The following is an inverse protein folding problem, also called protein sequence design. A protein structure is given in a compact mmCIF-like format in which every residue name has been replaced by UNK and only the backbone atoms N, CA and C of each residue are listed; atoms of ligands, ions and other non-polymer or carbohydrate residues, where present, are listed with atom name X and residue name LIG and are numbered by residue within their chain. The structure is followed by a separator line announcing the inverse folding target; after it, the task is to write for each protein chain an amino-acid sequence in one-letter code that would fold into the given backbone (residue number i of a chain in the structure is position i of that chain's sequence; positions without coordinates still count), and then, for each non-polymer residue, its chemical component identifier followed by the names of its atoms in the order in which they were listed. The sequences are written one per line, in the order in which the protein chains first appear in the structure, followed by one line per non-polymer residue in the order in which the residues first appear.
data_IF_854725686164
#
_entry.id   IF_854725686164
#
_cell.length_a   1.000
_cell.length_b   1.000
_cell.length_c   1.000
_cell.angle_alpha   90.00
_cell.angle_beta   90.00
_cell.angle_gamma   90.00
#
_symmetry.space_group_name_H-M   'P 1'
#
loop_
_entity.id
_entity.type
_entity.pdbx_description
1 polymer ?
#
# COMPACT_ATOMS: atom_id res chain seq x y z
N UNK A 1 68.50 19.94 17.15
CA UNK A 1 67.97 20.01 15.46
C UNK A 1 67.32 18.08 15.09
N UNK A 2 67.49 17.47 15.48
CA UNK A 2 66.50 16.43 15.38
C UNK A 2 64.70 16.17 15.69
N UNK A 3 64.59 16.80 17.03
CA UNK A 3 62.77 16.99 16.92
C UNK A 3 62.36 17.75 16.06
N UNK A 4 62.42 18.77 15.44
CA UNK A 4 62.23 19.19 14.57
C UNK A 4 62.14 18.69 12.94
N UNK A 5 63.15 17.88 12.76
CA UNK A 5 62.46 16.66 11.65
C UNK A 5 61.49 15.97 11.68
N UNK A 6 61.30 15.64 12.87
CA UNK A 6 60.01 14.55 13.12
C UNK A 6 58.48 15.30 13.21
N UNK A 7 58.65 16.96 13.47
CA UNK A 7 57.27 17.24 13.25
C UNK A 7 57.03 18.20 11.92
N UNK A 8 58.06 18.26 11.29
CA UNK A 8 58.25 18.43 9.69
C UNK A 8 57.68 17.48 8.67
N UNK A 9 58.07 16.22 9.08
CA UNK A 9 57.53 14.75 8.50
C UNK A 9 56.05 14.24 8.40
N UNK A 10 55.66 14.86 10.04
CA UNK A 10 54.08 14.21 10.60
C UNK A 10 53.32 15.75 9.71
N UNK A 11 53.89 16.64 9.23
CA UNK A 11 52.77 18.22 8.81
C UNK A 11 53.24 17.59 7.52
N UNK A 12 54.10 17.52 6.65
CA UNK A 12 54.14 17.28 5.07
C UNK A 12 53.21 16.39 5.17
N UNK A 13 53.10 14.61 5.80
CA UNK A 13 52.50 13.55 5.44
C UNK A 13 50.63 13.97 5.65
N UNK A 14 50.47 14.79 6.25
CA UNK A 14 48.71 15.16 6.60
C UNK A 14 48.76 16.29 5.51
N UNK A 15 49.78 17.20 4.99
CA UNK A 15 49.40 17.63 4.04
C UNK A 15 49.04 16.67 2.65
N UNK A 16 49.66 15.66 1.94
CA UNK A 16 50.02 15.09 1.20
C UNK A 16 48.56 14.06 1.19
N UNK A 17 48.19 13.90 2.66
CA UNK A 17 47.02 12.92 2.67
C UNK A 17 45.68 14.28 2.05
N UNK A 18 45.77 15.20 2.77
CA UNK A 18 44.61 16.01 2.52
C UNK A 18 44.35 16.73 0.89
N UNK A 19 45.59 17.21 0.37
CA UNK A 19 45.64 17.16 -1.22
C UNK A 19 44.85 16.01 -2.15
N UNK A 20 45.27 14.65 -1.64
CA UNK A 20 44.83 13.76 -1.98
C UNK A 20 43.34 13.30 -2.58
N UNK A 21 42.57 13.40 -1.14
CA UNK A 21 41.38 13.99 -0.78
C UNK A 21 40.56 14.84 -1.75
N UNK A 22 41.41 15.53 -1.71
CA UNK A 22 40.48 16.82 -2.57
C UNK A 22 40.72 16.39 -3.70
N UNK A 23 41.21 16.20 -4.84
CA UNK A 23 41.84 15.68 -5.91
C UNK A 23 41.06 15.02 -6.04
N UNK A 24 41.16 14.26 -5.33
CA UNK A 24 39.38 12.57 -5.54
C UNK A 24 38.27 13.29 -5.60
N UNK A 25 37.49 14.14 -4.43
CA UNK A 25 36.35 14.83 -4.45
C UNK A 25 36.30 15.88 -5.53
N UNK A 26 37.53 16.57 -6.02
CA UNK A 26 36.81 17.36 -7.15
C UNK A 26 36.44 16.17 -8.62
N UNK A 27 37.85 15.42 -8.82
CA UNK A 27 37.16 14.87 -10.53
C UNK A 27 35.68 14.30 -9.84
N UNK A 28 35.65 13.58 -8.87
CA UNK A 28 34.11 12.86 -9.15
C UNK A 28 32.92 14.26 -9.31
N UNK A 29 32.96 15.42 -8.58
CA UNK A 29 32.27 16.46 -8.64
C UNK A 29 32.43 16.89 -10.42
N UNK A 30 33.99 16.68 -10.67
CA UNK A 30 33.89 16.98 -12.36
C UNK A 30 32.93 16.31 -13.67
N UNK A 31 33.20 14.81 -13.32
CA UNK A 31 33.10 13.81 -13.73
C UNK A 31 31.16 13.55 -14.10
N UNK A 32 29.89 14.22 -13.13
CA UNK A 32 29.02 14.23 -13.08
C UNK A 32 28.26 15.46 -13.99
N UNK A 33 29.26 16.57 -14.62
CA UNK A 33 28.46 17.80 -14.98
C UNK A 33 28.68 17.39 -16.40
N UNK A 34 29.19 16.58 -17.49
CA UNK A 34 29.65 16.36 -18.62
C UNK A 34 28.97 15.22 -19.50
N UNK A 35 27.40 14.66 -18.56
CA UNK A 35 26.33 13.84 -19.24
C UNK A 35 25.30 14.38 -19.31
N UNK A 36 24.75 15.86 -18.97
CA UNK A 36 24.31 16.30 -19.32
C UNK A 36 23.80 16.99 -21.10
N UNK A 37 23.75 16.18 -22.40
CA UNK A 37 23.56 16.11 -23.07
C UNK A 37 22.13 17.15 -23.26
N UNK A 38 22.06 18.70 -23.69
CA UNK A 38 21.23 19.58 -23.45
C UNK A 38 20.28 19.07 -25.33
N UNK A 39 18.99 18.50 -24.91
CA UNK A 39 17.99 18.39 -25.81
C UNK A 39 17.28 19.51 -25.66
N UNK A 40 16.80 20.61 -26.65
CA UNK A 40 16.47 21.64 -26.75
C UNK A 40 14.87 21.79 -25.96
N UNK A 41 14.22 22.07 -24.85
CA UNK A 41 12.77 22.56 -24.67
C UNK A 41 12.13 23.25 -25.36
N UNK A 42 11.14 22.90 -26.02
CA UNK A 42 10.07 24.11 -26.93
C UNK A 42 9.42 24.19 -25.61
N UNK A 43 9.31 25.46 -25.58
CA UNK A 43 8.16 25.89 -24.36
C UNK A 43 6.64 25.61 -24.49
N UNK A 44 6.20 24.99 -24.02
CA UNK A 44 4.07 25.32 -23.79
C UNK A 44 3.78 25.26 -22.34
N UNK A 45 3.44 26.70 -22.32
CA UNK A 45 2.84 26.75 -20.73
C UNK A 45 1.46 25.96 -20.54
N UNK A 46 0.66 25.37 -19.51
CA UNK A 46 -0.86 24.68 -19.01
C UNK A 46 -1.31 25.92 -19.20
N UNK A 47 -2.96 25.17 -19.91
CA UNK A 47 -3.93 25.17 -19.43
C UNK A 47 -5.41 24.33 -19.84
N UNK A 48 -5.70 24.41 -18.64
CA UNK A 48 -6.65 23.42 -18.07
C UNK A 48 -7.74 22.45 -18.93
N UNK A 49 -8.12 21.36 -18.70
CA UNK A 49 -9.29 20.72 -18.77
C UNK A 49 -9.47 20.10 -20.33
N UNK A 50 -9.22 19.12 -20.82
CA UNK A 50 -10.61 17.63 -20.94
C UNK A 50 -10.08 16.59 -20.77
N UNK A 51 -10.81 15.69 -20.24
CA UNK A 51 -10.86 14.28 -20.00
C UNK A 51 -10.78 13.29 -21.99
N UNK A 52 -9.77 12.91 -21.60
CA UNK A 52 -9.62 12.15 -22.82
C UNK A 52 -9.70 10.38 -22.51
N UNK A 53 -10.37 9.72 -22.77
CA UNK A 53 -10.92 8.18 -23.22
C UNK A 53 -10.06 8.02 -23.90
N UNK A 54 -9.25 6.83 -23.36
CA UNK A 54 -8.51 5.48 -23.48
C UNK A 54 -8.91 4.94 -24.70
N UNK A 55 -8.16 5.21 -26.27
CA UNK A 55 -8.65 3.85 -26.75
C UNK A 55 -7.17 3.52 -27.19
N UNK A 56 -7.21 1.77 -27.33
CA UNK A 56 -6.42 1.07 -27.58
C UNK A 56 -5.54 1.07 -29.24
N UNK A 57 -4.07 1.19 -29.28
CA UNK A 57 -3.45 1.30 -30.80
C UNK A 57 -3.95 -0.34 -31.02
N UNK A 58 -3.88 -0.15 -32.61
CA UNK A 58 -4.36 -1.39 -33.63
C UNK A 58 -3.12 -1.74 -34.23
N UNK A 59 -2.54 -2.56 -34.08
CA UNK A 59 -1.85 -3.25 -35.54
C UNK A 59 -1.65 -4.65 -35.00
N UNK A 60 -2.39 -6.07 -35.26
CA UNK A 60 -1.75 -7.29 -35.31
C UNK A 60 -2.29 -7.45 -36.71
N UNK A 61 -1.69 -7.85 -38.21
CA UNK A 61 -1.91 -8.56 -39.02
C UNK A 61 -2.86 -9.04 -39.39
N UNK A 62 -3.11 -9.25 -40.70
CA UNK A 62 -4.57 -9.93 -41.33
C UNK A 62 -3.87 -11.15 -41.83
N UNK A 63 -4.71 -12.34 -41.56
CA UNK A 63 -4.65 -13.18 -42.65
C UNK A 63 -5.10 -12.97 -44.01
N UNK A 64 -4.99 -13.15 -45.18
CA UNK A 64 -5.36 -13.27 -46.19
C UNK A 64 -6.10 -14.04 -46.19
N UNK A 65 -7.07 -14.72 -46.60
CA UNK A 65 -8.23 -15.83 -47.61
C UNK A 65 -9.44 -15.37 -47.78
N UNK A 66 -9.97 -15.03 -48.87
CA UNK A 66 -11.35 -14.82 -49.32
C UNK A 66 -12.02 -15.98 -49.15
N UNK A 67 -13.43 -15.91 -48.24
CA UNK A 67 -14.42 -16.95 -49.13
C UNK A 67 -15.15 -15.53 -48.30
N UNK A 68 -16.19 -14.99 -49.56
CA UNK A 68 -17.10 -14.06 -49.59
C UNK A 68 -18.17 -15.28 -48.64
N UNK A 69 -18.84 -15.11 -48.04
CA UNK A 69 -19.76 -15.82 -46.97
C UNK A 69 -20.93 -15.80 -47.46
N UNK A 70 -21.61 -16.32 -48.53
CA UNK A 70 -22.44 -16.20 -49.55
C UNK A 70 -23.69 -16.32 -48.56
N UNK A 71 -24.51 -15.24 -48.24
CA UNK A 71 -26.06 -15.28 -47.93
C UNK A 71 -26.94 -16.16 -48.43
N UNK A 72 -27.24 -17.26 -47.33
CA UNK A 72 -28.55 -18.10 -48.63
C UNK A 72 -29.37 -17.42 -48.86
N UNK A 73 -29.81 -17.48 -50.26
CA UNK A 73 -30.93 -16.91 -50.78
C UNK A 73 -32.21 -17.41 -50.06
N UNK A 74 -33.18 -16.27 -49.98
CA UNK A 74 -34.55 -16.62 -49.65
C UNK A 74 -34.86 -17.73 -50.40
N UNK A 75 -35.38 -18.91 -49.69
CA UNK A 75 -36.36 -20.08 -50.26
C UNK A 75 -37.41 -19.89 -51.08
N UNK A 76 -37.46 -20.27 -52.19
CA UNK A 76 -38.60 -19.79 -53.27
C UNK A 76 -39.86 -19.99 -53.23
N UNK A 77 -40.15 -21.02 -52.32
CA UNK A 77 -41.44 -21.28 -51.65
C UNK A 77 -41.77 -20.33 -51.06
N UNK A 78 -41.69 -19.30 -50.89
CA UNK A 78 -42.26 -18.23 -50.13
C UNK A 78 -43.84 -18.06 -50.86
N UNK A 79 -45.05 -19.10 -50.02
CA UNK A 79 -46.44 -18.49 -50.62
C UNK A 79 -46.48 -16.64 -50.85
N UNK A 80 -46.88 -16.85 -51.73
CA UNK A 80 -47.21 -14.90 -52.03
C UNK A 80 -48.35 -14.74 -50.74
N UNK A 81 -47.71 -13.60 -50.73
CA UNK A 81 -48.18 -12.65 -49.53
C UNK A 81 -50.02 -12.82 -49.66
N UNK A 82 -50.41 -13.34 -49.16
CA UNK A 82 -52.30 -13.73 -49.24
C UNK A 82 -52.58 -11.84 -49.13
N UNK A 83 -53.06 -11.14 -49.60
CA UNK A 83 -53.81 -9.75 -49.60
C UNK A 83 -55.10 -10.76 -48.46
N UNK A 84 -55.18 -9.57 -47.59
CA UNK A 84 -56.02 -9.50 -46.28
C UNK A 84 -57.27 -9.43 -46.99
N UNK A 85 -58.11 -9.35 -46.25
CA UNK A 85 -59.49 -9.70 -47.47
C UNK A 85 -59.72 -8.13 -46.84
N UNK A 86 -60.23 -7.04 -47.87
CA UNK A 86 -60.98 -5.89 -47.93
C UNK A 86 -62.04 -5.68 -47.16
N UNK A 87 -62.62 -6.32 -46.13
CA UNK A 87 -63.61 -5.91 -45.09
C UNK A 87 -63.36 -5.26 -44.77
N UNK A 88 -63.86 -3.78 -43.99
CA UNK A 88 -63.38 -2.95 -43.32
C UNK A 88 -64.06 -3.79 -42.12
N UNK A 89 -62.73 -4.15 -41.28
CA UNK A 89 -63.07 -4.60 -40.18
C UNK A 89 -63.74 -3.49 -39.13
N UNK A 90 -65.17 -3.37 -38.54
CA UNK A 90 -65.57 -2.73 -37.07
C UNK A 90 -64.91 -2.81 -36.24
N UNK A 91 -64.08 -2.17 -35.84
CA UNK A 91 -63.10 -2.61 -34.68
C UNK A 91 -64.25 -1.60 -33.90
N UNK A 92 -65.07 -2.51 -32.72
CA UNK A 92 -65.97 -2.02 -32.18
C UNK A 92 -64.60 -2.27 -30.89
N UNK A 93 -63.93 -0.44 -30.82
CA UNK A 93 -63.23 -0.13 -29.46
C UNK A 93 -63.96 -0.61 -28.70
N UNK A 94 -64.20 -1.42 -27.48
CA UNK A 94 -64.79 -1.34 -26.53
C UNK A 94 -64.52 0.03 -25.30
N UNK A 95 -65.18 1.17 -25.56
CA UNK A 95 -65.09 2.19 -24.53
C UNK A 95 -65.54 2.25 -23.84
N UNK A 96 -64.34 1.10 -22.65
CA UNK A 96 -64.07 1.20 -21.34
C UNK A 96 -63.90 2.46 -21.27
N UNK A 97 -64.53 3.13 -20.59
CA UNK A 97 -63.85 4.37 -19.83
C UNK A 97 -62.85 3.96 -19.05
N UNK A 98 -61.74 4.45 -19.01
CA UNK A 98 -60.06 4.41 -18.32
C UNK A 98 -60.70 4.04 -17.01
N UNK A 99 -60.69 2.40 -16.19
CA UNK A 99 -61.44 2.20 -14.71
C UNK A 99 -59.94 2.29 -14.14
N UNK A 100 -59.39 3.72 -13.54
CA UNK A 100 -58.25 3.82 -12.30
C UNK A 100 -57.50 4.15 -13.14
N UNK A 101 -56.83 5.43 -12.34
CA UNK A 101 -55.44 5.86 -12.25
C UNK A 101 -54.99 4.70 -12.33
N UNK A 102 -53.85 4.20 -12.93
CA UNK A 102 -52.72 3.54 -12.71
C UNK A 102 -52.29 3.43 -11.41
N UNK A 103 -51.98 2.51 -10.34
CA UNK A 103 -50.82 3.10 -9.70
C UNK A 103 -49.65 3.38 -9.81
N UNK A 104 -49.63 4.88 -9.35
CA UNK A 104 -47.89 5.24 -9.39
C UNK A 104 -47.12 4.27 -9.51
N UNK A 105 -46.14 3.77 -9.90
CA UNK A 105 -44.80 2.57 -9.79
C UNK A 105 -43.98 3.14 -8.63
N UNK A 106 -44.15 2.98 -7.24
CA UNK A 106 -42.93 3.39 -6.45
C UNK A 106 -42.26 2.55 -6.86
N UNK A 107 -40.87 4.29 -6.51
CA UNK A 107 -39.16 3.40 -7.56
C UNK A 107 -39.17 1.95 -6.10
N UNK A 108 -38.83 1.26 -6.97
CA UNK A 108 -37.90 -0.01 -6.17
C UNK A 108 -36.61 0.76 -5.32
N UNK A 109 -36.82 0.43 -4.16
CA UNK A 109 -35.25 1.03 -3.21
C UNK A 109 -34.20 0.53 -3.80
N UNK A 110 -33.46 1.73 -4.81
CA UNK A 110 -32.12 1.32 -4.68
C UNK A 110 -31.30 0.88 -3.10
N UNK A 111 -31.38 -0.62 -3.36
CA UNK A 111 -30.41 -1.43 -2.36
C UNK A 111 -28.86 -1.03 -3.20
N UNK A 112 -28.88 0.09 -2.58
CA UNK A 112 -27.16 0.59 -3.20
C UNK A 112 -26.02 -0.14 -2.95
N UNK A 113 -25.52 -1.30 -3.28
CA UNK A 113 -24.33 -2.06 -3.14
C UNK A 113 -23.11 -1.11 -3.57
N UNK A 114 -23.28 0.36 -3.59
CA UNK A 114 -21.86 1.15 -3.77
C UNK A 114 -20.85 0.87 -2.57
N UNK A 115 -19.76 0.48 -2.67
CA UNK A 115 -18.80 0.52 -1.62
C UNK A 115 -17.98 2.39 -1.60
N UNK A 116 -18.20 2.63 -0.83
CA UNK A 116 -17.52 3.87 0.41
C UNK A 116 -16.38 3.51 1.12
N UNK A 117 -15.43 4.22 0.71
CA UNK A 117 -14.23 4.58 1.61
C UNK A 117 -14.22 5.99 1.91
N UNK A 118 -13.80 6.50 3.28
CA UNK A 118 -13.44 7.45 3.85
C UNK A 118 -11.93 7.40 4.37
N UNK A 119 -11.56 8.72 4.46
CA UNK A 119 -9.81 8.15 5.43
C UNK A 119 -10.22 9.52 6.04
N UNK A 120 -9.56 9.29 7.65
CA UNK A 120 -9.41 10.95 8.54
C UNK A 120 -8.39 10.37 9.15
N UNK A 121 -7.49 11.70 9.46
CA UNK A 121 -6.32 12.08 9.61
C UNK A 121 -6.77 11.77 11.51
N UNK A 122 -5.64 11.28 11.93
CA UNK A 122 -5.78 10.88 13.47
C UNK A 122 -4.43 11.47 14.59
N UNK A 123 -4.38 11.76 15.78
CA UNK A 123 -2.90 11.47 16.51
C UNK A 123 -2.20 10.33 15.92
N UNK A 124 -0.23 10.84 16.43
CA UNK A 124 0.37 10.08 16.16
C UNK A 124 0.21 9.91 14.20
N UNK A 125 0.15 11.03 13.09
CA UNK A 125 0.20 10.39 12.16
C UNK A 125 -0.67 8.85 11.91
N UNK A 126 -1.69 8.40 12.51
CA UNK A 126 -2.71 7.47 12.30
C UNK A 126 -3.77 8.23 11.09
N UNK A 127 -4.62 7.05 10.30
CA UNK A 127 -5.55 7.47 9.25
C UNK A 127 -6.74 5.98 10.21
N UNK A 128 -7.63 6.72 10.57
CA UNK A 128 -9.35 6.17 10.63
C UNK A 128 -9.72 5.73 8.95
N UNK A 129 -9.97 4.71 8.82
CA UNK A 129 -10.54 3.83 7.58
C UNK A 129 -12.10 3.70 7.88
N UNK A 130 -12.89 3.85 7.36
CA UNK A 130 -14.39 3.48 7.56
C UNK A 130 -14.86 3.21 6.24
N UNK A 131 -14.80 1.93 5.82
CA UNK A 131 -15.58 1.59 4.72
C UNK A 131 -17.34 1.18 5.14
N UNK A 132 -18.11 0.99 4.55
CA UNK A 132 -18.89 1.04 3.92
C UNK A 132 -19.42 -0.26 2.51
N UNK A 133 -19.74 -1.11 2.46
CA UNK A 133 -20.06 -2.50 1.76
C UNK A 133 -21.30 -3.21 2.01
N UNK A 134 -22.57 -2.72 1.87
CA UNK A 134 -23.66 -3.44 2.30
C UNK A 134 -23.88 -4.58 1.71
N UNK A 135 -23.39 -4.77 0.25
CA UNK A 135 -23.79 -6.18 -0.41
C UNK A 135 -22.36 -6.93 -0.65
N UNK A 136 -21.20 -6.98 0.62
CA UNK A 136 -20.42 -7.71 1.17
C UNK A 136 -20.03 -7.78 2.67
N UNK A 137 -20.84 -8.42 3.27
CA UNK A 137 -20.65 -8.88 4.57
C UNK A 137 -20.13 -9.94 4.48
N UNK A 138 -19.27 -10.12 6.17
CA UNK A 138 -18.29 -11.09 5.98
C UNK A 138 -17.31 -11.41 4.83
N UNK A 139 -16.76 -10.34 4.20
CA UNK A 139 -16.20 -10.57 2.63
C UNK A 139 -14.55 -10.05 3.23
N UNK A 140 -13.50 -10.60 3.14
CA UNK A 140 -11.92 -10.43 3.08
C UNK A 140 -11.64 -9.42 2.49
N UNK A 141 -11.52 -8.35 2.57
CA UNK A 141 -10.73 -7.08 1.72
C UNK A 141 -9.36 -7.01 1.70
N UNK A 142 -8.74 -6.64 1.03
CA UNK A 142 -7.46 -6.37 0.74
C UNK A 142 -7.00 -4.60 1.34
N UNK A 143 -6.09 -4.41 2.16
CA UNK A 143 -6.21 -3.09 2.08
C UNK A 143 -4.77 -2.41 1.49
N UNK A 144 -5.08 -1.45 0.80
CA UNK A 144 -3.55 -0.80 0.16
C UNK A 144 -2.99 0.88 0.62
N UNK A 145 -1.62 0.93 0.76
CA UNK A 145 -1.49 2.28 1.24
C UNK A 145 0.14 1.87 0.80
N UNK A 146 0.85 3.14 0.05
CA UNK A 146 2.19 2.86 -0.36
C UNK A 146 2.48 1.22 -0.58
N UNK A 147 3.62 1.24 -0.45
CA UNK A 147 3.74 -0.49 -0.02
C UNK A 147 3.06 -1.31 1.04
N UNK A 148 2.69 -0.78 1.90
CA UNK A 148 1.72 -1.43 2.88
C UNK A 148 0.77 -2.55 2.65
N UNK A 149 0.19 -3.41 2.81
CA UNK A 149 -0.41 -4.28 2.07
C UNK A 149 -1.25 -5.26 3.46
N UNK A 150 -2.16 -4.97 3.51
CA UNK A 150 -2.88 -6.20 4.97
C UNK A 150 -4.60 -6.27 4.34
N UNK A 151 -4.64 -7.81 4.72
CA UNK A 151 -6.32 -8.50 4.63
C UNK A 151 -6.94 -8.57 5.81
N UNK A 152 -8.02 -7.65 5.54
CA UNK A 152 -9.16 -7.48 6.58
C UNK A 152 -10.15 -8.42 6.36
N UNK A 153 -11.37 -8.69 7.42
CA UNK A 153 -12.81 -8.90 7.03
C UNK A 153 -13.94 -8.19 7.48
N UNK A 154 -14.60 -7.90 6.40
CA UNK A 154 -15.79 -6.93 6.73
C UNK A 154 -16.54 -7.51 7.56
N UNK A 155 -17.46 -6.40 8.56
CA UNK A 155 -18.44 -6.68 9.56
C UNK A 155 -19.70 -7.64 8.81
N UNK A 156 -20.76 -7.87 9.66
CA UNK A 156 -21.83 -8.70 9.04
C UNK A 156 -22.71 -7.59 8.23
N UNK A 157 -22.70 -6.44 8.61
CA UNK A 157 -23.18 -4.85 7.66
C UNK A 157 -22.40 -4.34 6.52
N UNK A 158 -21.04 -5.19 5.80
CA UNK A 158 -20.13 -4.71 5.09
C UNK A 158 -19.31 -3.74 5.74
N UNK A 159 -19.23 -3.53 7.06
CA UNK A 159 -18.90 -2.30 7.43
C UNK A 159 -17.21 -2.66 7.76
N UNK A 160 -16.45 -1.69 8.20
CA UNK A 160 -14.86 -1.74 8.06
C UNK A 160 -14.60 -0.71 8.89
N UNK A 161 -14.03 -0.94 10.28
CA UNK A 161 -13.41 0.53 10.92
C UNK A 161 -11.60 0.26 11.26
N UNK A 162 -10.70 0.81 10.66
CA UNK A 162 -9.54 0.11 11.08
C UNK A 162 -8.44 1.59 11.12
N UNK A 163 -6.99 1.59 12.13
CA UNK A 163 -6.91 2.48 12.76
C UNK A 163 -5.14 1.61 11.85
N UNK A 164 -5.23 2.74 10.55
CA UNK A 164 -3.83 2.60 9.37
C UNK A 164 -2.63 3.69 9.95
N UNK A 165 -1.40 3.39 10.14
CA UNK A 165 -0.56 4.15 10.01
C UNK A 165 0.08 5.00 8.18
N UNK A 166 -0.28 6.08 8.55
CA UNK A 166 0.30 6.78 7.03
C UNK A 166 1.83 6.34 6.68
N UNK A 167 2.04 6.39 6.05
CA UNK A 167 3.29 6.13 4.90
C UNK A 167 3.99 6.95 4.14
N UNK A 168 2.90 8.24 3.59
CA UNK A 168 2.87 9.01 2.89
C UNK A 168 2.40 10.69 3.72
N UNK A 169 2.47 11.39 3.67
CA UNK A 169 1.78 13.04 3.93
C UNK A 169 0.71 13.46 2.93
N UNK A 170 0.58 12.67 1.33
CA UNK A 170 -0.47 12.48 0.88
C UNK A 170 -0.75 11.15 0.55
N UNK A 171 -1.45 10.63 1.77
CA UNK A 171 -2.07 9.27 1.90
C UNK A 171 -3.05 9.08 0.67
N UNK A 172 -3.04 7.93 -0.19
CA UNK A 172 -4.22 7.07 -0.81
C UNK A 172 -4.39 6.00 -0.09
N UNK A 173 -5.18 5.62 0.11
CA UNK A 173 -6.21 3.72 0.49
C UNK A 173 -6.67 3.54 -0.50
N UNK A 174 -6.60 2.69 -0.71
CA UNK A 174 -7.19 1.52 -1.90
C UNK A 174 -7.85 0.58 -0.93
N UNK A 175 -8.99 -0.06 -0.65
CA UNK A 175 -9.60 -1.02 -0.64
C UNK A 175 -10.44 -2.25 -1.50
N UNK A 176 -9.75 -3.36 -1.72
CA UNK A 176 -10.05 -4.25 -2.53
C UNK A 176 -10.68 -5.48 -2.26
N UNK A 177 -12.00 -5.85 -3.09
CA UNK A 177 -12.30 -7.26 -2.93
C UNK A 177 -12.07 -8.32 -3.99
N UNK A 178 -12.20 -9.31 -3.75
CA UNK A 178 -12.18 -10.69 -4.25
C UNK A 178 -12.79 -10.81 -5.37
N UNK A 179 -13.52 -9.80 -5.27
CA UNK A 179 -14.21 -9.80 -6.89
C UNK A 179 -14.07 -8.96 -7.57
N UNK A 180 -12.96 -7.92 -7.49
CA UNK A 180 -12.83 -7.18 -7.93
C UNK A 180 -13.22 -5.48 -8.10
N UNK A 181 -14.19 -5.68 -7.06
CA UNK A 181 -14.81 -4.17 -6.75
C UNK A 181 -13.80 -3.97 -5.24
N UNK A 182 -14.04 -2.41 -5.66
CA UNK A 182 -12.99 -1.49 -4.54
C UNK A 182 -13.66 0.39 -4.18
N UNK A 183 -13.16 0.54 -3.22
CA UNK A 183 -12.86 1.87 -3.33
C UNK A 183 -11.38 2.41 -2.41
N UNK A 184 -11.61 3.98 -2.77
CA UNK A 184 -10.12 4.70 -2.55
C UNK A 184 -10.82 5.77 -1.77
N UNK A 185 -9.98 6.38 -0.91
CA UNK A 185 -10.02 7.35 -0.29
C UNK A 185 -8.85 8.09 -0.14
N UNK A 186 -8.60 9.52 -0.06
CA UNK A 186 -7.47 10.28 0.11
C UNK A 186 -7.70 11.18 1.40
N UNK A 187 -6.26 11.36 2.01
CA UNK A 187 -6.22 12.40 3.33
C UNK A 187 -4.72 12.75 3.31
N UNK A 188 -4.75 14.13 3.60
CA UNK A 188 -3.25 14.94 4.00
C UNK A 188 -2.94 14.52 5.61
N UNK A 189 -1.42 13.74 6.03
CA UNK A 189 -1.15 13.57 7.03
C UNK A 189 0.10 14.50 7.38
N UNK A 190 -0.15 15.58 7.56
CA UNK A 190 0.91 16.66 7.98
C UNK A 190 1.53 16.61 8.76
N UNK A 191 0.84 15.90 9.94
CA UNK A 191 1.82 15.32 11.19
C UNK A 191 3.00 13.94 10.89
N UNK A 192 2.82 13.23 10.03
CA UNK A 192 3.64 12.00 9.57
C UNK A 192 5.30 12.74 9.63
N UNK A 193 5.68 13.93 9.24
CA UNK A 193 7.59 13.97 9.34
C UNK A 193 8.00 14.25 10.57
N UNK A 194 7.01 14.18 11.87
CA UNK A 194 7.71 14.12 13.49
C UNK A 194 7.60 12.67 13.56
N UNK A 195 7.48 11.74 12.86
CA UNK A 195 7.42 10.12 12.94
C UNK A 195 8.62 9.74 12.41
N UNK A 196 9.20 9.11 13.07
CA UNK A 196 10.11 7.47 11.95
C UNK A 196 9.02 6.31 11.98
N UNK A 197 9.14 5.52 10.89
CA UNK A 197 8.24 3.61 11.21
C UNK A 197 9.25 3.20 10.70
N UNK A 198 9.27 2.07 11.17
CA UNK A 198 9.87 0.59 10.39
C UNK A 198 8.56 -0.10 10.97
N UNK A 199 8.31 -1.01 9.66
CA UNK A 199 7.16 -2.33 9.40
C UNK A 199 7.73 -3.28 8.59
N UNK A 200 7.28 -4.49 8.99
CA UNK A 200 7.47 -5.55 8.28
C UNK A 200 5.83 -5.96 8.02
N UNK A 201 6.09 -6.88 6.67
CA UNK A 201 4.59 -7.06 6.12
C UNK A 201 4.81 -8.59 5.52
N UNK A 202 4.06 -9.67 5.95
CA UNK A 202 4.41 -11.45 5.08
C UNK A 202 2.52 -11.91 5.02
N UNK A 203 2.94 -12.83 4.24
CA UNK A 203 1.60 -13.86 3.96
C UNK A 203 1.97 -14.87 4.74
N UNK A 204 0.49 -15.37 5.18
CA UNK A 204 0.29 -16.52 5.94
C UNK A 204 -0.04 -15.99 7.88
N UNK A 205 -0.56 -17.63 7.87
CA UNK A 205 -0.58 -17.56 9.71
C UNK A 205 0.86 -17.47 10.47
N UNK A 206 0.65 -16.68 11.37
CA UNK A 206 2.40 -16.67 12.57
C UNK A 206 3.57 -15.99 11.13
N UNK A 207 4.58 -15.71 11.63
CA UNK A 207 5.31 -15.97 13.03
C UNK A 207 6.23 -14.65 12.95
N UNK A 208 6.05 -14.01 12.48
CA UNK A 208 6.90 -12.32 12.70
C UNK A 208 6.58 -11.52 13.82
N UNK A 209 8.06 -11.21 14.23
CA UNK A 209 7.48 -10.14 15.50
C UNK A 209 8.51 -9.17 14.83
N UNK A 210 8.11 -7.90 14.83
CA UNK A 210 9.13 -6.52 15.28
C UNK A 210 9.28 -6.29 16.50
N UNK A 211 10.41 -6.26 17.22
CA UNK A 211 11.30 -5.85 18.49
C UNK A 211 11.50 -4.46 17.98
N UNK A 212 11.37 -3.69 18.76
CA UNK A 212 12.17 -2.23 18.76
C UNK A 212 12.70 -1.77 20.34
N UNK A 213 13.94 -2.30 20.82
CA UNK A 213 14.58 -2.17 22.20
C UNK A 213 14.64 -0.12 21.95
N UNK A 214 13.89 0.40 22.77
CA UNK A 214 14.33 1.55 22.81
C UNK A 214 15.54 1.79 24.38
N UNK A 215 16.49 3.50 23.42
CA UNK A 215 17.08 3.69 25.00
C UNK A 215 18.48 1.97 25.40
N UNK A 216 18.56 1.26 24.79
CA UNK A 216 19.29 -0.22 25.02
C UNK A 216 18.07 -0.75 26.31
N UNK A 217 17.23 -0.69 26.36
CA UNK A 217 16.32 -1.88 26.37
C UNK A 217 16.90 -3.35 26.55
N UNK A 218 16.68 -4.14 27.72
CA UNK A 218 17.11 -5.59 27.35
C UNK A 218 15.52 -6.64 27.20
N UNK A 219 15.37 -7.41 26.75
CA UNK A 219 13.92 -8.48 26.56
C UNK A 219 13.12 -8.38 27.41
N UNK A 220 12.16 -8.15 27.56
CA UNK A 220 10.99 -7.60 28.52
C UNK A 220 10.77 -6.30 29.41
N UNK A 221 11.97 -5.71 29.20
CA UNK A 221 12.29 -4.15 29.86
C UNK A 221 11.28 -3.22 29.27
N UNK A 222 11.31 -2.38 30.23
CA UNK A 222 10.27 -1.14 30.13
C UNK A 222 10.39 -0.37 28.63
N UNK A 223 11.57 -0.26 27.98
CA UNK A 223 11.90 0.06 26.53
C UNK A 223 12.01 -1.09 25.01
N UNK A 224 11.37 -2.39 25.75
CA UNK A 224 11.03 -3.21 24.61
C UNK A 224 9.52 -3.41 24.37
N UNK A 225 9.39 -2.47 22.75
CA UNK A 225 7.99 -2.42 22.29
C UNK A 225 8.00 -4.09 20.93
N UNK A 226 6.91 -4.37 21.05
CA UNK A 226 6.99 -5.29 20.11
C UNK A 226 5.16 -6.18 20.38
N UNK A 227 5.03 -6.96 19.86
CA UNK A 227 3.78 -8.00 20.04
C UNK A 227 2.74 -7.87 21.08
N UNK A 228 3.75 -8.78 21.93
CA UNK A 228 3.53 -8.64 23.74
C UNK A 228 2.98 -7.28 24.37
N UNK A 229 3.88 -6.14 23.97
CA UNK A 229 4.16 -5.43 24.55
C UNK A 229 4.03 -3.74 23.61
N UNK A 230 2.77 -3.59 23.16
CA UNK A 230 2.44 -2.58 21.83
C UNK A 230 2.78 -1.44 22.47
N UNK A 231 2.25 -1.01 23.81
CA UNK A 231 2.02 0.10 23.80
C UNK A 231 0.80 0.81 23.16
N UNK A 232 0.37 1.89 23.57
CA UNK A 232 -0.66 2.47 22.84
C UNK A 232 -0.14 4.03 22.57
N UNK A 233 -1.31 4.73 21.70
CA UNK A 233 -0.67 6.14 21.66
C UNK A 233 -0.17 7.14 22.27
N UNK A 234 -0.41 6.64 23.78
CA UNK A 234 -0.01 7.89 24.77
C UNK A 234 1.41 7.90 24.98
N UNK A 235 1.93 6.85 24.43
CA UNK A 235 3.91 6.43 24.77
C UNK A 235 4.08 7.75 23.86
N UNK A 236 3.88 8.12 22.47
CA UNK A 236 3.99 8.91 21.75
C UNK A 236 3.85 10.51 22.49
N UNK A 237 2.40 11.20 23.08
CA UNK A 237 2.19 12.26 23.06
C UNK A 237 2.90 12.93 24.57
N UNK A 238 3.99 12.28 24.93
CA UNK A 238 4.77 12.73 25.63
C UNK A 238 6.31 12.50 24.71
N UNK A 239 6.45 11.74 23.94
CA UNK A 239 7.95 11.60 23.10
C UNK A 239 8.43 10.88 24.29
N UNK A 240 7.48 10.12 24.65
CA UNK A 240 8.59 9.31 25.80
C UNK A 240 8.79 7.35 25.25
N UNK A 241 8.62 7.35 23.72
CA UNK A 241 8.26 6.25 23.45
C UNK A 241 7.49 6.20 22.07
N UNK A 242 7.50 5.38 21.80
CA UNK A 242 7.16 4.34 20.15
C UNK A 242 6.25 3.44 20.58
N UNK A 243 5.33 2.64 19.72
CA UNK A 243 4.21 2.52 20.12
C UNK A 243 4.04 1.76 18.73
N UNK A 244 3.85 -0.23 18.65
CA UNK A 244 3.52 -0.78 17.81
C UNK A 244 1.68 -1.11 17.24
N UNK A 245 1.63 -0.88 16.34
CA UNK A 245 0.41 -1.52 15.22
C UNK A 245 0.59 -2.93 14.68
N UNK A 246 -0.64 -3.68 14.95
CA UNK A 246 -0.57 -5.07 14.44
C UNK A 246 -1.96 -4.65 13.32
N UNK A 247 -1.41 -5.40 12.29
CA UNK A 247 -2.46 -5.01 10.94
C UNK A 247 -2.33 -6.53 10.29
N UNK A 248 -3.78 -6.79 9.78
CA UNK A 248 -4.34 -7.75 8.95
C UNK A 248 -4.78 -9.19 10.27
N UNK A 249 -5.82 -9.76 9.31
CA UNK A 249 -7.17 -10.59 10.31
C UNK A 249 -6.58 -12.10 9.89
N UNK A 250 -5.73 -12.41 11.02
CA UNK A 250 -5.39 -13.87 10.89
C UNK A 250 -6.60 -15.06 10.57
N UNK A 251 -7.56 -14.77 10.85
CA UNK A 251 -8.90 -15.80 10.38
C UNK A 251 -9.12 -15.59 8.77
N UNK A 252 -8.36 -14.58 8.26
CA UNK A 252 -8.75 -14.71 6.52
C UNK A 252 -7.36 -15.53 5.99
N UNK A 253 -8.40 -16.06 5.01
CA UNK A 253 -7.06 -17.28 3.76
C UNK A 253 -6.64 -16.60 3.30
N UNK A 254 -5.23 -17.29 3.63
CA UNK A 254 -3.71 -16.39 2.91
C UNK A 254 -3.66 -15.43 3.53
N UNK A 255 -3.76 -14.98 4.57
CA UNK A 255 -3.73 -13.62 5.30
C UNK A 255 -2.61 -12.31 4.69
N UNK A 256 -2.72 -11.34 4.39
CA UNK A 256 -1.77 -10.40 4.50
C UNK A 256 -1.46 -9.69 5.51
N UNK A 257 -0.24 -9.63 6.67
CA UNK A 257 -0.36 -9.67 7.78
C UNK A 257 1.08 -8.35 7.83
N UNK A 258 0.99 -7.42 8.81
CA UNK A 258 1.74 -5.75 8.93
C UNK A 258 2.06 -5.98 10.67
N UNK A 259 3.07 -5.68 10.81
CA UNK A 259 3.37 -5.00 12.33
C UNK A 259 4.24 -3.10 11.70
N UNK A 260 4.09 -3.08 12.27
CA UNK A 260 4.39 -0.82 12.27
C UNK A 260 4.86 -0.72 13.56
N UNK A 261 5.89 -0.17 14.20
CA UNK A 261 6.49 0.23 15.29
C UNK A 261 6.85 1.61 15.12
N UNK A 262 5.98 2.87 15.11
CA UNK A 262 6.10 3.89 15.21
C UNK A 262 6.75 4.90 16.33
N UNK A 263 8.02 6.02 16.02
CA UNK A 263 8.79 6.34 17.21
C UNK A 263 8.53 7.95 16.38
N UNK A 264 8.55 8.97 17.98
CA UNK A 264 8.31 10.41 17.46
C UNK A 264 9.46 11.14 17.69
N UNK A 265 10.61 10.29 16.55
CA UNK A 265 11.99 11.08 16.64
C UNK A 265 12.49 12.71 16.44
N UNK A 266 11.37 13.31 16.17
CA UNK A 266 11.39 14.74 16.67
C UNK A 266 10.77 15.65 17.65
N UNK A 267 9.99 15.11 17.95
CA UNK A 267 9.41 15.30 19.42
C UNK A 267 9.89 14.67 20.46
N UNK A 268 10.70 13.78 20.56
CA UNK A 268 11.28 13.02 21.05
C UNK A 268 11.86 13.46 22.58
N UNK A 269 11.66 13.10 23.61
CA UNK A 269 11.98 13.52 24.85
C UNK A 269 13.32 13.40 25.32
N UNK A 270 13.97 12.15 24.64
CA UNK A 270 15.54 11.83 25.29
C UNK A 270 16.22 11.71 24.11
N UNK A 271 17.34 11.90 23.83
CA UNK A 271 18.12 11.33 23.00
C UNK A 271 18.83 9.85 23.34
N UNK A 272 18.75 9.40 21.94
CA UNK A 272 19.30 7.72 21.82
C UNK A 272 19.11 7.12 20.75
N UNK A 273 18.82 5.69 21.13
CA UNK A 273 18.95 4.60 19.93
C UNK A 273 17.41 4.06 19.82
N UNK A 274 16.95 3.21 18.85
CA UNK A 274 16.01 2.39 19.26
C UNK A 274 16.57 1.36 18.40
N UNK A 275 17.21 0.12 18.63
CA UNK A 275 17.52 -0.87 18.04
C UNK A 275 16.39 -1.82 17.41
N UNK A 276 16.08 -2.25 16.09
CA UNK A 276 15.53 -3.11 15.58
C UNK A 276 15.31 -4.24 15.65
N UNK A 277 14.85 -5.40 15.62
CA UNK A 277 15.33 -6.64 15.07
C UNK A 277 13.72 -7.19 14.72
N UNK A 278 14.00 -8.35 13.83
CA UNK A 278 13.15 -8.85 13.16
C UNK A 278 12.79 -10.15 13.48
N UNK A 279 12.06 -11.20 14.37
CA UNK A 279 12.28 -12.37 15.03
C UNK A 279 11.33 -13.59 14.17
N UNK A 280 11.60 -14.30 13.74
CA UNK A 280 10.28 -15.80 12.95
C UNK A 280 11.03 -16.83 13.75
N UNK A 281 9.38 -17.04 14.52
CA UNK A 281 9.00 -18.31 15.30
C UNK A 281 8.61 -19.40 14.34
N UNK A 282 9.11 -20.61 14.52
CA UNK A 282 9.23 -21.97 13.88
C UNK A 282 7.87 -22.60 14.63
N UNK A 283 6.53 -22.74 13.89
CA UNK A 283 5.85 -23.24 14.47
C UNK A 283 5.47 -24.56 13.37
N UNK A 284 4.95 -25.65 14.53
CA UNK A 284 4.12 -26.34 13.51
C UNK A 284 3.48 -26.43 11.86
N UNK A 285 2.65 -25.13 11.67
CA UNK A 285 1.88 -24.26 10.66
C UNK A 285 2.51 -23.73 9.75
N UNK A 286 4.36 -23.45 10.24
CA UNK A 286 4.84 -22.87 8.95
C UNK A 286 6.41 -23.32 8.75
N UNK A 287 6.93 -24.56 9.57
CA UNK A 287 7.80 -25.02 9.34
C UNK A 287 8.23 -25.75 7.90
N UNK A 288 9.39 -25.70 7.94
CA UNK A 288 9.93 -26.06 6.59
C UNK A 288 9.49 -25.40 5.10
N UNK A 289 8.72 -24.12 5.58
CA UNK A 289 8.27 -23.49 4.19
C UNK A 289 9.09 -22.41 4.14
N UNK A 290 8.98 -21.90 2.60
CA UNK A 290 9.55 -20.63 2.51
C UNK A 290 8.41 -19.08 3.03
N UNK A 291 9.34 -18.16 3.87
CA UNK A 291 8.59 -17.75 4.79
C UNK A 291 8.81 -16.23 4.03
N UNK A 292 7.51 -15.70 3.09
CA UNK A 292 8.12 -14.70 1.75
C UNK A 292 7.41 -13.14 3.20
N UNK A 293 8.66 -12.00 3.20
CA UNK A 293 8.01 -10.80 4.00
C UNK A 293 8.79 -9.81 3.19
N UNK A 294 8.31 -8.43 3.75
CA UNK A 294 8.78 -7.05 3.29
C UNK A 294 9.33 -6.44 4.25
N UNK A 295 10.26 -6.14 4.51
CA UNK A 295 10.37 -4.41 5.60
C UNK A 295 10.53 -3.52 4.94
N UNK A 296 9.78 -2.06 5.28
CA UNK A 296 9.52 -1.36 5.04
C UNK A 296 9.60 0.14 6.26
N UNK A 297 10.78 1.11 5.46
CA UNK A 297 10.91 2.37 6.52
C UNK A 297 10.76 3.79 6.25
N UNK A 298 9.98 4.07 6.82
CA UNK A 298 9.67 5.75 6.58
C UNK A 298 10.20 6.71 7.28
N UNK A 299 11.05 7.60 7.08
CA UNK A 299 11.68 8.84 7.16
C UNK A 299 11.21 10.22 7.01
N UNK A 300 11.29 11.37 7.70
CA UNK A 300 11.26 12.49 7.31
C UNK A 300 9.31 13.08 6.07
N UNK A 301 8.42 11.72 6.39
CA UNK A 301 7.08 11.92 5.40
C UNK A 301 7.02 11.13 4.41
N UNK A 302 8.08 9.92 3.87
CA UNK A 302 7.71 9.16 2.85
C UNK A 302 8.65 8.13 3.33
N UNK A 303 8.41 6.88 2.51
CA UNK A 303 9.03 5.84 2.12
C UNK A 303 10.38 6.06 2.00
N UNK A 304 11.75 5.60 2.64
CA UNK A 304 12.67 5.70 2.29
C UNK A 304 13.27 4.11 1.78
N UNK A 305 13.16 3.15 2.48
CA UNK A 305 14.29 2.02 2.14
C UNK A 305 12.76 0.62 2.26
N UNK A 306 13.00 0.36 1.03
CA UNK A 306 12.01 -1.12 1.08
C UNK A 306 12.80 -2.30 0.99
N UNK A 307 12.99 -3.71 1.13
CA UNK A 307 13.58 -5.03 1.35
C UNK A 307 12.45 -5.90 1.38
N UNK A 308 12.83 -6.52 0.24
CA UNK A 308 11.74 -7.77 -0.14
C UNK A 308 13.24 -9.39 0.29
N UNK A 309 12.92 -9.96 1.22
CA UNK A 309 13.40 -11.49 2.00
C UNK A 309 12.36 -12.37 1.46
N UNK A 310 13.35 -13.55 1.47
CA UNK A 310 12.63 -14.72 1.42
C UNK A 310 13.30 -15.42 2.74
N UNK A 311 12.68 -16.26 3.50
CA UNK A 311 13.24 -16.68 4.39
C UNK A 311 13.09 -18.37 4.33
N UNK A 312 13.61 -19.32 4.65
CA UNK A 312 13.63 -20.42 4.53
C UNK A 312 13.50 -20.91 5.72
N UNK A 313 12.18 -21.59 6.18
CA UNK A 313 12.63 -22.13 7.75
C UNK A 313 12.87 -23.42 8.10
N UNK A 314 13.30 -23.58 9.01
CA UNK A 314 14.01 -24.73 9.55
C UNK A 314 12.93 -25.85 9.76
N UNK A 315 13.16 -27.43 9.74
CA UNK A 315 12.54 -28.30 9.41
C UNK A 315 11.09 -28.30 10.84
N UNK A 316 10.74 -29.30 10.86
CA UNK A 316 9.38 -28.75 12.23
C UNK A 316 9.93 -29.68 13.82
N UNK A 317 11.49 -30.24 13.33
CA UNK A 317 11.98 -30.62 14.92
C UNK A 317 12.20 -29.22 15.62
N UNK A 318 12.77 -28.07 14.80
CA UNK A 318 12.71 -27.23 15.32
C UNK A 318 11.06 -25.79 15.80
N UNK A 319 10.45 -26.74 15.91
CA UNK A 319 8.99 -25.99 16.08
C UNK A 319 9.36 -25.07 17.71
N UNK A 320 9.20 -23.86 17.99
CA UNK A 320 9.45 -23.48 18.99
C UNK A 320 10.31 -22.40 19.29
N UNK A 321 11.89 -22.58 18.44
CA UNK A 321 12.67 -21.50 18.02
C UNK A 321 12.42 -20.36 16.80
N UNK A 322 13.34 -19.31 17.32
CA UNK A 322 13.65 -18.01 16.66
C UNK A 322 14.22 -17.91 15.83
N UNK A 323 14.40 -17.54 15.01
CA UNK A 323 15.41 -17.12 14.07
C UNK A 323 15.07 -15.74 13.94
N UNK A 324 16.08 -15.33 14.18
CA UNK A 324 16.85 -13.11 14.36
C UNK A 324 17.34 -13.02 12.79
N UNK A 325 16.60 -12.09 12.53
CA UNK A 325 16.77 -11.57 11.08
C UNK A 325 17.75 -9.94 11.46
N UNK A 326 19.09 -10.08 10.99
CA UNK A 326 19.90 -9.00 11.59
C UNK A 326 19.55 -8.10 10.39
N UNK A 327 19.62 -6.88 10.64
CA UNK A 327 19.87 -5.82 9.26
C UNK A 327 18.86 -5.91 8.12
N UNK A 328 17.44 -6.51 8.65
CA UNK A 328 16.75 -6.32 7.89
C UNK A 328 15.57 -4.50 7.94
N UNK A 329 15.85 -3.32 8.75
CA UNK A 329 15.59 -2.77 9.00
C UNK A 329 16.60 -1.94 9.81
N UNK A 330 17.18 -0.65 9.62
CA UNK A 330 18.00 0.19 10.05
C UNK A 330 17.86 0.79 11.49
N UNK A 331 18.31 0.85 12.41
CA UNK A 331 18.45 1.31 13.81
C UNK A 331 17.59 2.95 13.88
N UNK A 332 16.97 3.10 14.66
CA UNK A 332 16.30 4.69 14.63
C UNK A 332 17.52 5.22 15.35
N UNK A 333 18.15 6.65 14.85
CA UNK A 333 18.94 7.24 16.20
C UNK A 333 18.09 8.86 16.35
N UNK A 334 17.86 8.76 17.40
CA UNK A 334 17.18 10.06 18.30
C UNK A 334 18.07 11.42 18.59
N UNK A 335 18.23 12.10 17.71
CA UNK A 335 19.07 13.68 17.92
C UNK A 335 17.97 14.53 18.75
N UNK A 336 18.51 15.06 20.26
CA UNK A 336 18.12 16.12 20.59
C UNK A 336 18.57 17.33 19.56
N UNK A 337 17.47 17.82 19.40
CA UNK A 337 17.58 19.58 18.90
C UNK A 337 17.56 20.93 20.07
#
# INVERSE_FOLDING_TARGET
MSQMKNVYRRYALAGATFSIAISIGFLMQSSEASQAAVAPVSAVSPSPSQVEKASLPGALSAPRKSVAKVLPSLPKDRAAPRSLPETPTVLLVSRDAPIGLLPEEEPAPALGCESELTATASAAAMVNLQLSAPCQPGVRVTVHHEDLKFTEITGPDGSLQIAVPAFAVNAMFAVTFPNGDGAVASVRVDSLPFYDRAAIQWKGQGALELHAFEFGAPYGGVGHVWSGAPRDLTAVSGGLGGFLVHLGNSEAAEPLMAEVYTFPTLIASQAGSVALNVEAQVSMTNCGRRLALQSIEVRDGRVTDIHDLTLELPDCDAAGEFLVLKNLLQDLTIAQN
#
